data_IF_618183930779
#
_entry.id   IF_618183930779
#
_cell.length_a   1.000
_cell.length_b   1.000
_cell.length_c   1.000
_cell.angle_alpha   90.00
_cell.angle_beta   90.00
_cell.angle_gamma   90.00
#
_symmetry.space_group_name_H-M   'P 1'
#
loop_
_entity.id
_entity.type
_entity.pdbx_description
1 polymer ?
#
# COMPACT_ATOMS: atom_id res chain seq x y z
N UNK A 1 10.62 -19.17 34.92
CA UNK A 1 10.36 -18.44 33.88
C UNK A 1 9.18 -19.24 33.06
N UNK A 2 7.76 -18.95 32.65
CA UNK A 2 7.27 -19.60 31.50
C UNK A 2 7.33 -19.80 30.53
N UNK A 3 7.87 -20.20 30.08
CA UNK A 3 7.73 -20.38 28.23
C UNK A 3 6.54 -20.62 27.44
N UNK A 4 5.63 -19.60 27.33
CA UNK A 4 4.69 -19.53 26.83
C UNK A 4 4.92 -20.16 25.24
N UNK A 5 4.58 -21.04 25.16
CA UNK A 5 4.73 -21.54 23.56
C UNK A 5 3.79 -21.09 23.12
N UNK A 6 3.73 -20.04 21.88
CA UNK A 6 2.58 -19.39 21.65
C UNK A 6 2.36 -20.06 20.10
N UNK A 7 1.27 -20.75 19.65
CA UNK A 7 0.30 -21.51 18.64
C UNK A 7 0.21 -20.68 17.51
N UNK A 8 0.35 -19.96 16.37
CA UNK A 8 0.27 -19.96 15.15
C UNK A 8 -0.18 -20.93 13.88
N UNK A 9 -1.03 -20.17 13.17
CA UNK A 9 -1.02 -20.98 11.82
C UNK A 9 -0.05 -21.27 11.25
N UNK A 10 0.46 -22.40 10.51
CA UNK A 10 1.74 -22.74 9.96
C UNK A 10 1.03 -23.02 8.65
N UNK A 11 1.47 -21.95 7.69
CA UNK A 11 0.77 -21.74 6.24
C UNK A 11 1.48 -22.85 5.50
N UNK A 12 2.35 -23.77 5.72
CA UNK A 12 2.84 -24.87 5.34
C UNK A 12 2.14 -25.85 5.28
N UNK A 13 1.28 -25.94 6.74
CA UNK A 13 0.42 -27.11 6.91
C UNK A 13 -0.47 -26.56 6.31
N UNK A 14 -1.19 -25.75 5.98
CA UNK A 14 -2.32 -25.37 5.79
C UNK A 14 -2.12 -25.54 4.20
N UNK A 15 -1.38 -25.00 3.49
CA UNK A 15 -1.25 -25.03 1.85
C UNK A 15 -1.18 -26.82 1.25
N UNK A 16 -0.55 -28.04 2.12
CA UNK A 16 -0.18 -28.92 2.09
C UNK A 16 -1.94 -29.69 2.34
N UNK A 17 -2.17 -29.11 3.52
CA UNK A 17 -3.99 -29.93 3.88
C UNK A 17 -4.90 -29.28 2.21
N UNK A 18 -4.43 -27.82 2.16
CA UNK A 18 -5.37 -27.32 0.85
C UNK A 18 -4.85 -28.53 -0.72
N UNK A 19 -3.92 -28.43 -0.92
CA UNK A 19 -3.36 -29.54 -2.19
C UNK A 19 -4.08 -30.90 -2.42
N UNK A 20 -3.90 -31.42 -0.65
CA UNK A 20 -4.71 -32.50 -0.58
C UNK A 20 -6.12 -32.79 -0.74
N UNK A 21 -6.67 -31.61 -1.14
CA UNK A 21 -8.17 -31.60 -1.54
C UNK A 21 -8.83 -31.64 0.11
N UNK A 22 -8.30 -30.83 1.11
CA UNK A 22 -9.32 -30.91 2.46
C UNK A 22 -10.19 -29.97 2.51
N UNK A 23 -11.69 -30.56 2.68
CA UNK A 23 -12.50 -29.67 3.09
C UNK A 23 -13.34 -29.28 4.41
N UNK A 24 -12.63 -30.16 5.39
CA UNK A 24 -13.67 -30.22 6.61
C UNK A 24 -12.26 -30.25 7.59
N UNK A 25 -12.54 -29.81 8.75
CA UNK A 25 -11.49 -29.77 9.99
C UNK A 25 -11.03 -31.10 10.77
N UNK A 26 -12.16 -32.45 10.41
CA UNK A 26 -11.52 -33.45 10.62
C UNK A 26 -10.19 -33.99 9.83
N UNK A 27 -9.83 -32.89 8.96
CA UNK A 27 -8.28 -33.50 8.16
C UNK A 27 -7.66 -32.55 9.48
N UNK A 28 -7.41 -32.21 9.91
CA UNK A 28 -6.96 -31.37 11.39
C UNK A 28 -7.09 -31.77 12.47
N UNK A 29 -7.46 -33.47 12.69
CA UNK A 29 -7.70 -34.24 13.67
C UNK A 29 -7.14 -35.62 13.84
N UNK A 30 -7.20 -35.72 12.36
CA UNK A 30 -6.25 -36.97 11.46
C UNK A 30 -4.79 -36.52 12.06
N UNK A 31 -4.69 -35.42 10.93
CA UNK A 31 -3.09 -35.14 11.68
C UNK A 31 -2.39 -34.88 12.57
N UNK A 32 -3.17 -34.32 13.56
CA UNK A 32 -2.94 -34.77 15.14
C UNK A 32 -2.41 -35.79 15.75
N UNK A 33 -3.69 -37.28 15.17
CA UNK A 33 -3.17 -37.99 15.93
C UNK A 33 -2.21 -39.15 15.17
N UNK A 34 -1.70 -38.53 13.45
CA UNK A 34 -1.11 -39.39 13.07
C UNK A 34 0.64 -38.39 13.82
N UNK A 35 0.88 -37.44 13.86
CA UNK A 35 1.40 -37.01 14.64
C UNK A 35 2.03 -37.16 15.50
N UNK A 36 0.80 -37.91 16.65
CA UNK A 36 0.92 -38.42 18.07
C UNK A 36 1.66 -39.40 18.01
N UNK A 37 0.74 -40.16 16.56
CA UNK A 37 1.19 -42.30 16.96
C UNK A 37 2.85 -41.90 16.35
N UNK A 38 2.99 -40.91 15.58
CA UNK A 38 4.24 -40.82 14.48
C UNK A 38 5.25 -40.72 16.06
N UNK A 39 5.16 -39.33 17.14
CA UNK A 39 5.98 -39.61 17.92
C UNK A 39 6.13 -40.30 19.25
N UNK A 40 4.93 -41.01 19.18
CA UNK A 40 5.03 -42.30 20.34
C UNK A 40 5.89 -43.23 19.53
N UNK A 41 5.90 -43.73 18.39
CA UNK A 41 6.86 -45.56 17.91
C UNK A 41 8.05 -44.50 17.05
N UNK A 42 7.96 -43.49 16.44
CA UNK A 42 9.50 -42.99 15.60
C UNK A 42 10.06 -42.20 16.39
N UNK A 43 10.09 -41.90 17.47
CA UNK A 43 10.30 -40.19 18.25
C UNK A 43 11.65 -41.25 18.55
N UNK A 44 12.07 -42.79 18.61
CA UNK A 44 14.18 -43.29 18.90
C UNK A 44 14.77 -43.07 17.42
N UNK A 45 13.76 -43.29 16.47
CA UNK A 45 14.87 -43.02 15.10
C UNK A 45 14.55 -41.66 15.00
N UNK A 46 13.96 -40.70 15.23
CA UNK A 46 14.01 -39.20 15.08
C UNK A 46 15.16 -38.72 16.08
N UNK A 47 15.72 -39.36 17.01
CA UNK A 47 16.75 -38.51 17.82
C UNK A 47 18.39 -38.40 16.87
N UNK A 48 18.36 -39.10 15.90
CA UNK A 48 19.88 -39.23 15.43
C UNK A 48 19.78 -38.29 14.13
N UNK A 49 18.74 -37.50 13.75
CA UNK A 49 18.51 -36.84 12.89
C UNK A 49 19.45 -35.31 13.24
N UNK A 50 20.47 -35.37 11.99
CA UNK A 50 21.12 -34.38 12.12
C UNK A 50 20.45 -33.06 11.53
N UNK A 51 20.85 -31.91 12.78
CA UNK A 51 20.96 -30.26 12.29
C UNK A 51 20.52 -30.13 10.75
N UNK A 52 21.77 -30.67 10.19
CA UNK A 52 21.68 -30.15 8.46
C UNK A 52 20.41 -30.45 7.63
N UNK A 53 19.60 -31.58 8.26
CA UNK A 53 18.35 -32.03 7.69
C UNK A 53 17.49 -30.74 8.12
N UNK A 54 17.22 -30.74 8.80
CA UNK A 54 16.47 -29.69 9.70
C UNK A 54 16.11 -28.29 9.05
N UNK A 55 17.73 -27.84 9.03
CA UNK A 55 17.97 -26.68 7.87
C UNK A 55 17.37 -26.50 6.54
N UNK A 56 17.88 -27.73 6.29
CA UNK A 56 17.54 -27.81 4.43
C UNK A 56 15.53 -28.15 4.74
N UNK A 57 14.83 -28.59 5.53
CA UNK A 57 13.66 -28.04 5.39
C UNK A 57 12.97 -27.13 5.66
N UNK A 58 13.36 -25.96 6.72
CA UNK A 58 12.94 -24.97 6.74
C UNK A 58 13.79 -24.35 5.59
N UNK A 59 15.07 -23.99 4.85
CA UNK A 59 15.08 -23.06 3.84
C UNK A 59 14.49 -23.62 2.77
N UNK A 60 13.92 -24.92 2.49
CA UNK A 60 12.57 -25.41 1.25
C UNK A 60 11.48 -24.87 1.47
N UNK A 61 10.85 -24.97 3.16
CA UNK A 61 9.55 -23.99 3.20
C UNK A 61 9.56 -22.89 3.37
N UNK A 62 10.93 -21.80 3.44
CA UNK A 62 10.92 -20.62 3.80
C UNK A 62 11.09 -20.26 1.93
N UNK A 63 12.11 -21.02 1.13
CA UNK A 63 12.01 -20.41 -0.50
C UNK A 63 10.59 -20.17 -0.97
N UNK A 64 9.59 -21.62 -0.78
CA UNK A 64 8.45 -21.32 -1.13
C UNK A 64 7.70 -20.23 -0.55
N UNK A 65 7.78 -19.55 0.16
CA UNK A 65 7.69 -18.01 0.78
C UNK A 65 7.45 -17.07 0.32
N UNK A 66 8.66 -17.21 -0.72
CA UNK A 66 9.06 -15.60 -0.74
C UNK A 66 8.72 -15.05 -2.19
N UNK A 67 7.75 -14.51 -2.56
CA UNK A 67 7.15 -13.79 -3.97
C UNK A 67 8.28 -12.83 -4.52
N UNK A 68 8.99 -13.33 -5.21
CA UNK A 68 9.72 -12.50 -6.14
C UNK A 68 9.03 -10.87 -6.68
N UNK A 69 8.59 -11.83 -7.27
CA UNK A 69 7.35 -11.02 -8.73
C UNK A 69 6.30 -10.12 -7.69
N UNK A 70 6.00 -10.27 -6.84
CA UNK A 70 5.15 -9.67 -6.01
C UNK A 70 6.00 -8.51 -5.17
N UNK A 71 7.41 -8.59 -5.28
CA UNK A 71 8.25 -7.53 -5.09
C UNK A 71 8.89 -6.87 -5.88
N UNK A 72 8.99 -6.88 -7.14
CA UNK A 72 9.25 -6.59 -8.41
C UNK A 72 7.90 -5.43 -8.88
N UNK A 73 6.93 -5.84 -8.71
CA UNK A 73 5.30 -5.05 -9.14
C UNK A 73 5.31 -4.32 -7.97
N UNK A 74 5.57 -4.35 -6.78
CA UNK A 74 5.64 -3.62 -5.13
C UNK A 74 6.61 -2.08 -6.48
N UNK A 75 8.08 -2.28 -6.74
CA UNK A 75 9.01 -1.45 -7.01
C UNK A 75 8.48 -0.72 -8.29
N UNK A 76 7.53 -1.93 -9.29
CA UNK A 76 7.03 -0.44 -10.41
C UNK A 76 5.73 0.32 -10.21
N UNK A 77 5.23 0.24 -9.04
CA UNK A 77 3.97 1.02 -9.04
C UNK A 77 4.06 2.11 -8.07
N UNK A 78 5.13 1.81 -6.65
CA UNK A 78 5.58 2.64 -6.01
C UNK A 78 7.03 2.94 -5.36
N UNK A 79 7.96 3.49 -5.68
CA UNK A 79 9.18 3.21 -5.11
C UNK A 79 9.53 3.57 -3.55
N UNK A 80 8.01 4.28 -2.85
CA UNK A 80 8.17 4.63 -1.12
C UNK A 80 7.73 3.08 -0.83
N UNK A 81 6.63 2.43 -1.01
CA UNK A 81 5.94 1.34 -0.62
C UNK A 81 7.52 0.17 -0.77
N UNK A 82 8.32 0.09 -1.66
CA UNK A 82 9.34 -0.83 -1.98
C UNK A 82 10.26 -0.32 -0.86
N UNK A 83 10.63 0.98 -0.04
CA UNK A 83 11.72 1.43 0.87
C UNK A 83 10.91 0.59 2.15
N UNK A 84 9.47 0.90 1.98
CA UNK A 84 8.64 -0.10 3.22
C UNK A 84 9.22 -1.75 3.61
N UNK A 85 9.46 -1.87 2.42
CA UNK A 85 9.53 -3.65 2.39
C UNK A 85 10.83 -3.94 2.64
N UNK A 86 11.50 -2.95 2.11
CA UNK A 86 13.01 -3.14 2.57
C UNK A 86 13.35 -3.12 3.62
N UNK A 87 12.97 -1.75 4.29
CA UNK A 87 12.77 -1.51 5.83
C UNK A 87 12.47 -2.30 6.77
N UNK A 88 11.39 -3.25 6.30
CA UNK A 88 10.78 -4.48 7.25
C UNK A 88 11.73 -5.51 6.76
N UNK A 89 12.23 -5.50 5.62
CA UNK A 89 13.42 -6.86 5.75
C UNK A 89 14.15 -7.09 6.51
N UNK A 90 14.87 -5.99 6.07
CA UNK A 90 16.42 -5.22 6.71
C UNK A 90 16.29 -5.33 8.30
N UNK A 91 14.63 -4.27 8.67
CA UNK A 91 14.63 -3.97 10.31
C UNK A 91 14.46 -5.47 10.73
N UNK A 92 13.97 -6.79 10.14
CA UNK A 92 13.44 -7.86 10.61
C UNK A 92 15.43 -8.55 11.01
N UNK A 93 15.86 -8.56 10.16
CA UNK A 93 17.25 -9.30 10.21
C UNK A 93 18.44 -8.73 10.96
N UNK A 94 18.22 -7.36 11.28
CA UNK A 94 19.63 -6.78 11.82
C UNK A 94 19.18 -6.38 13.18
N UNK A 95 17.32 -5.88 13.55
CA UNK A 95 17.19 -5.64 14.92
C UNK A 95 16.81 -7.11 15.70
N UNK A 96 15.32 -6.68 15.44
CA UNK A 96 14.39 -8.40 16.07
C UNK A 96 12.88 -7.90 14.81
N UNK A 97 12.18 -9.19 14.95
CA UNK A 97 11.07 -9.59 14.45
C UNK A 97 9.94 -8.24 14.51
N UNK A 98 9.91 -8.02 16.20
CA UNK A 98 9.25 -7.08 16.81
C UNK A 98 9.16 -5.85 16.15
N UNK A 99 10.49 -5.43 16.65
CA UNK A 99 10.82 -3.95 16.34
C UNK A 99 11.01 -3.71 14.73
N UNK A 100 11.82 -4.38 14.07
CA UNK A 100 11.21 -4.34 12.49
C UNK A 100 10.09 -4.29 11.84
N UNK A 101 9.37 -5.26 12.45
CA UNK A 101 7.42 -4.70 11.93
C UNK A 101 6.98 -3.41 12.11
N UNK A 102 7.72 -3.07 13.44
CA UNK A 102 6.78 -1.64 13.97
C UNK A 102 7.22 -0.84 13.16
N UNK A 103 8.70 -0.63 12.45
CA UNK A 103 9.17 0.55 12.35
C UNK A 103 8.57 0.25 11.00
N UNK A 104 8.30 -0.97 9.80
CA UNK A 104 7.92 -0.82 8.78
C UNK A 104 6.08 -0.45 8.62
N UNK A 105 5.57 -1.18 9.70
CA UNK A 105 3.88 -0.48 9.66
C UNK A 105 3.97 1.04 10.17
N UNK A 106 4.72 1.44 11.27
CA UNK A 106 5.12 2.85 11.41
C UNK A 106 5.11 4.21 10.32
N UNK A 107 6.47 3.63 9.28
CA UNK A 107 6.50 4.13 8.26
C UNK A 107 5.29 4.21 6.84
N UNK A 108 4.73 3.08 6.76
CA UNK A 108 3.19 2.93 6.01
C UNK A 108 2.28 3.57 6.44
N UNK A 109 2.01 3.81 7.99
CA UNK A 109 1.03 4.53 8.20
C UNK A 109 1.51 5.85 8.04
N UNK A 110 2.43 6.42 8.27
CA UNK A 110 3.05 8.11 7.97
C UNK A 110 2.93 8.24 6.37
N UNK A 111 3.57 7.49 5.43
CA UNK A 111 3.22 7.63 4.11
C UNK A 111 1.67 7.67 3.53
N UNK A 112 0.24 7.18 4.98
CA UNK A 112 -0.75 7.10 4.24
C UNK A 112 -1.11 8.32 4.55
N UNK A 113 -0.79 8.58 6.01
CA UNK A 113 -1.49 10.37 6.62
C UNK A 113 -0.60 11.20 6.38
N UNK A 114 0.47 11.19 5.55
CA UNK A 114 0.93 12.32 4.40
C UNK A 114 0.24 12.04 2.76
N UNK A 115 -0.28 11.01 2.60
CA UNK A 115 -0.88 11.02 1.31
C UNK A 115 -2.64 11.79 1.48
N UNK A 116 -2.83 11.60 2.84
CA UNK A 116 -4.21 11.84 2.91
C UNK A 116 -4.57 13.56 2.79
N UNK A 117 -3.21 14.08 3.54
CA UNK A 117 -3.02 15.41 3.98
C UNK A 117 -2.17 16.25 2.91
N UNK A 118 -1.85 16.31 1.69
CA UNK A 118 -1.59 16.66 0.81
C UNK A 118 -2.20 16.02 -0.62
N UNK A 119 -3.44 15.96 -0.62
CA UNK A 119 -4.39 15.35 -2.31
C UNK A 119 -4.01 16.01 -3.11
N UNK A 120 -4.01 15.65 -4.62
CA UNK A 120 -3.82 15.91 -5.72
C UNK A 120 -4.79 16.69 -5.88
N UNK A 121 -4.56 18.34 -5.89
CA UNK A 121 -5.51 19.30 -6.63
C UNK A 121 -4.67 19.91 -8.69
N UNK A 122 -5.97 19.54 -9.23
CA UNK A 122 -5.34 20.09 -10.47
C UNK A 122 -6.28 21.52 -11.35
N UNK A 123 -5.57 21.96 -11.98
CA UNK A 123 -6.17 22.89 -13.15
C UNK A 123 -6.84 22.16 -14.02
N UNK A 124 -8.13 23.13 -14.18
CA UNK A 124 -9.24 22.80 -15.43
C UNK A 124 -9.14 23.44 -16.48
N UNK A 125 -8.67 22.99 -17.37
CA UNK A 125 -8.33 23.95 -18.84
C UNK A 125 -10.12 23.49 -19.56
N UNK A 126 -10.28 24.49 -20.36
CA UNK A 126 -11.36 23.92 -21.37
C UNK A 126 -10.89 23.60 -22.73
N UNK A 127 -11.05 22.23 -23.46
CA UNK A 127 -11.06 22.36 -24.84
C UNK A 127 -11.13 22.81 -25.86
N UNK A 128 -11.09 23.77 -27.08
CA UNK A 128 -11.96 24.72 -27.73
C UNK A 128 -12.54 23.90 -28.44
N UNK A 129 -14.13 24.15 -28.73
CA UNK A 129 -15.11 23.10 -29.47
C UNK A 129 -16.10 22.21 -28.89
N UNK A 130 -14.87 22.06 -27.57
CA UNK A 130 -16.47 21.23 -26.84
C UNK A 130 -16.49 21.38 -25.23
N UNK A 131 -17.59 20.76 -24.49
CA UNK A 131 -17.36 21.24 -23.04
C UNK A 131 -17.30 20.09 -22.16
N UNK A 132 -15.54 19.85 -22.45
CA UNK A 132 -15.03 18.90 -21.99
C UNK A 132 -13.74 19.73 -21.27
N UNK A 133 -13.40 19.67 -19.81
CA UNK A 133 -13.01 20.38 -19.02
C UNK A 133 -11.59 19.40 -18.91
N UNK A 134 -10.15 19.12 -18.94
CA UNK A 134 -9.44 18.66 -18.76
C UNK A 134 -7.81 19.38 -17.84
N UNK A 135 -7.11 18.51 -17.23
CA UNK A 135 -5.52 19.32 -16.96
C UNK A 135 -4.85 19.66 -17.95
N UNK A 136 -4.87 21.31 -17.51
CA UNK A 136 -3.81 22.38 -18.22
C UNK A 136 -2.06 21.71 -18.35
N UNK A 137 -1.92 21.14 -17.30
CA UNK A 137 -1.06 20.90 -17.40
C UNK A 137 -0.53 19.39 -18.18
N UNK A 138 -1.36 18.82 -18.23
CA UNK A 138 -1.30 17.47 -19.27
C UNK A 138 -1.93 17.40 -20.50
N UNK A 139 -2.87 18.41 -20.73
CA UNK A 139 -3.46 18.60 -21.94
C UNK A 139 -3.14 19.86 -22.82
N UNK A 140 -2.00 19.87 -23.21
CA UNK A 140 -1.72 21.45 -24.29
C UNK A 140 -2.67 22.02 -25.11
N UNK A 141 -3.77 21.37 -25.88
CA UNK A 141 -5.23 21.38 -26.12
C UNK A 141 -5.90 22.33 -25.24
N UNK A 142 -5.88 22.05 -24.24
CA UNK A 142 -6.75 22.58 -22.73
C UNK A 142 -6.47 24.18 -22.55
N UNK A 143 -7.84 25.25 -22.87
CA UNK A 143 -7.61 26.55 -22.69
C UNK A 143 -7.83 26.86 -21.77
N UNK A 144 -7.13 27.72 -20.65
CA UNK A 144 -7.42 28.82 -19.56
C UNK A 144 -8.68 29.79 -20.06
N UNK A 145 -9.83 29.68 -19.05
CA UNK A 145 -10.94 30.49 -19.53
C UNK A 145 -10.86 31.72 -18.89
N UNK A 146 -11.15 33.38 -19.10
CA UNK A 146 -10.59 34.36 -18.98
C UNK A 146 -11.35 34.62 -17.78
N UNK A 147 -11.12 35.26 -16.31
CA UNK A 147 -12.52 35.07 -15.53
C UNK A 147 -12.40 34.05 -14.72
N UNK A 148 -12.41 32.71 -15.22
CA UNK A 148 -12.58 31.71 -14.50
C UNK A 148 -11.32 30.50 -13.77
N UNK A 149 -11.22 30.40 -12.48
CA UNK A 149 -10.87 29.33 -12.15
C UNK A 149 -10.73 28.13 -11.91
N UNK A 150 -10.64 27.10 -12.69
CA UNK A 150 -11.36 25.77 -12.58
C UNK A 150 -10.72 24.79 -11.58
N UNK A 151 -11.37 24.38 -10.34
CA UNK A 151 -9.95 23.58 -9.57
C UNK A 151 -10.49 21.85 -9.48
N UNK A 152 -10.13 21.09 -9.80
CA UNK A 152 -10.38 19.30 -9.26
C UNK A 152 -9.78 19.06 -7.97
N UNK A 153 -10.32 18.93 -6.64
CA UNK A 153 -10.28 18.49 -5.81
C UNK A 153 -10.06 17.10 -6.17
N UNK A 154 -8.75 15.94 -5.94
CA UNK A 154 -9.65 14.55 -6.83
C UNK A 154 -9.05 13.45 -5.28
N UNK A 155 -9.62 14.57 -4.20
CA UNK A 155 -9.68 13.46 -3.36
C UNK A 155 -10.91 13.98 -1.63
N UNK A 156 -11.29 13.65 -1.17
CA UNK A 156 -12.24 13.80 0.18
C UNK A 156 -12.18 14.79 0.95
N UNK A 157 -12.77 15.96 1.31
CA UNK A 157 -12.23 16.72 1.95
C UNK A 157 -12.33 16.61 3.61
N UNK A 158 -11.18 15.93 4.15
CA UNK A 158 -11.23 15.88 6.03
C UNK A 158 -10.89 16.93 6.87
N UNK A 159 -11.00 17.30 8.17
CA UNK A 159 -10.36 17.88 8.34
C UNK A 159 -8.45 18.13 8.54
N UNK A 160 -8.02 16.71 8.17
CA UNK A 160 -6.71 16.59 8.17
C UNK A 160 -6.35 17.37 6.79
N UNK A 161 -7.13 17.65 6.03
CA UNK A 161 -6.32 18.50 4.35
C UNK A 161 -7.09 19.51 4.29
N UNK A 162 -7.96 20.32 4.84
CA UNK A 162 -8.97 22.08 4.95
C UNK A 162 -7.60 22.54 4.85
N UNK A 163 -6.55 22.93 5.72
CA UNK A 163 -5.96 23.60 5.75
C UNK A 163 -5.22 23.79 4.58
N UNK A 164 -4.40 22.31 4.34
CA UNK A 164 -3.60 22.73 2.87
C UNK A 164 -4.31 23.05 1.83
N UNK A 165 -5.90 22.86 1.66
CA UNK A 165 -6.28 23.29 0.47
C UNK A 165 -6.51 24.51 0.34
N UNK A 166 -7.23 24.72 2.00
CA UNK A 166 -7.27 26.59 1.53
C UNK A 166 -5.92 27.46 1.48
N UNK A 167 -4.69 27.10 1.94
CA UNK A 167 -3.85 27.36 1.55
C UNK A 167 -3.50 27.52 0.19
N UNK A 168 -3.49 26.53 -0.67
CA UNK A 168 -3.04 26.00 -1.80
C UNK A 168 -4.20 26.52 -2.06
N UNK A 169 -5.76 26.20 -2.33
CA UNK A 169 -6.45 27.16 -3.27
C UNK A 169 -6.36 28.84 -3.17
N UNK A 170 -5.76 29.62 -1.94
CA UNK A 170 -5.48 30.44 -1.87
C UNK A 170 -3.94 30.94 -2.87
N UNK A 171 -3.08 30.29 -2.86
CA UNK A 171 -1.60 30.44 -3.17
C UNK A 171 -2.67 30.46 -5.27
N UNK A 172 -3.22 29.72 -5.61
CA UNK A 172 -3.88 29.89 -7.12
C UNK A 172 -4.29 31.00 -7.39
N UNK A 173 -5.02 31.49 -6.58
CA UNK A 173 -5.91 32.91 -7.02
C UNK A 173 -4.98 34.20 -6.39
N UNK A 174 -4.37 34.22 -5.81
CA UNK A 174 -2.45 35.05 -5.95
C UNK A 174 -2.03 35.09 -7.03
N UNK A 175 -1.96 33.52 -7.59
CA UNK A 175 -0.51 33.52 -9.04
C UNK A 175 -1.82 34.12 -10.52
N UNK A 176 -3.41 33.54 -10.18
CA UNK A 176 -3.59 34.29 -11.46
C UNK A 176 -3.65 35.40 -11.05
N UNK A 177 -4.18 36.16 -10.57
CA UNK A 177 -3.89 37.74 -10.20
C UNK A 177 -2.52 38.52 -10.59
N UNK A 178 -1.28 37.55 -10.53
CA UNK A 178 0.44 37.97 -10.42
C UNK A 178 0.29 37.86 -11.95
N UNK A 179 -0.42 36.84 -12.43
CA UNK A 179 0.40 36.71 -13.97
C UNK A 179 0.04 37.67 -14.76
N UNK A 180 0.68 37.46 -15.91
CA UNK A 180 0.47 38.05 -17.49
C UNK A 180 -0.65 38.49 -18.06
N UNK A 181 -1.78 37.70 -17.52
CA UNK A 181 -2.51 37.42 -17.69
C UNK A 181 -3.62 39.28 -17.43
N UNK A 182 -3.09 40.27 -17.37
CA UNK A 182 -3.36 41.21 -16.96
C UNK A 182 -3.97 42.40 -17.75
N UNK A 183 -4.40 41.35 -19.14
CA UNK A 183 -5.26 42.14 -20.44
C UNK A 183 -6.65 41.70 -20.61
N UNK A 184 -7.28 40.88 -19.88
CA UNK A 184 -8.61 41.02 -20.34
C UNK A 184 -9.46 40.46 -19.01
N UNK A 185 -9.45 39.78 -17.91
CA UNK A 185 -10.02 39.74 -16.93
C UNK A 185 -9.81 39.61 -15.34
N UNK A 186 -10.18 40.04 -14.52
CA UNK A 186 -9.98 40.42 -13.08
C UNK A 186 -10.71 38.72 -12.99
N UNK A 187 -10.24 37.97 -12.11
CA UNK A 187 -11.07 36.40 -11.11
C UNK A 187 -12.69 36.86 -10.82
N UNK A 188 -13.26 36.50 -11.59
CA UNK A 188 -14.69 36.69 -11.51
C UNK A 188 -15.41 35.50 -10.76
N UNK A 189 -14.86 34.34 -10.95
CA UNK A 189 -15.52 33.02 -10.64
C UNK A 189 -14.65 31.93 -10.16
N UNK A 190 -14.81 31.44 -8.95
CA UNK A 190 -13.73 30.21 -8.54
C UNK A 190 -14.56 29.12 -8.43
N UNK A 191 -14.27 28.31 -9.67
CA UNK A 191 -15.66 26.68 -9.88
C UNK A 191 -14.44 26.08 -9.37
N UNK A 192 -15.01 24.94 -8.42
CA UNK A 192 -14.54 23.82 -7.44
C UNK A 192 -15.24 22.65 -7.75
N UNK A 193 -14.38 21.56 -8.63
CA UNK A 193 -14.93 20.13 -8.98
C UNK A 193 -14.76 19.47 -7.86
N UNK A 194 -15.43 18.97 -7.58
CA UNK A 194 -15.98 18.36 -5.61
C UNK A 194 -16.29 17.27 -6.35
N UNK A 195 -16.09 16.87 -7.44
CA UNK A 195 -16.75 15.14 -8.14
C UNK A 195 -15.62 14.19 -8.18
N UNK A 196 -14.73 14.47 -7.39
CA UNK A 196 -13.62 13.63 -6.70
C UNK A 196 -13.93 12.36 -7.64
N UNK A 197 -12.55 12.02 -8.51
CA UNK A 197 -12.76 10.97 -9.08
C UNK A 197 -12.50 9.53 -8.18
N UNK A 198 -13.87 9.30 -7.73
CA UNK A 198 -13.86 8.10 -6.59
C UNK A 198 -13.79 6.46 -7.55
N UNK A 199 -12.90 6.70 -8.80
CA UNK A 199 -13.38 5.30 -9.93
C UNK A 199 -11.71 5.45 -10.36
N UNK A 200 -10.84 4.70 -9.78
CA UNK A 200 -9.41 4.01 -10.41
C UNK A 200 -9.28 2.97 -9.62
N UNK A 201 -10.23 2.20 -9.30
CA UNK A 201 -9.94 0.34 -9.13
C UNK A 201 -9.12 -0.22 -10.58
#
# INVERSE_FOLDING_TARGET
MQMYIKFSGAFSRSAVNHNAGSKTAVSNIVMAVTIMVTLLFLMPLFKYTPNVILGAIIVTAVIGLIDISAAYQIWKIDKFDFIVLLCAFFGVIFISVQNGLAIAVGISIFKVLLQITRPKTVLLGNIPGTRIYRNLDHYKEALSVPGFLILSIEAPINFANTTYLKERISRWMEEYESGETKKQSELRYVVLDLSGKLTQT
#
